data_IF_441162529320
#
_entry.id   IF_441162529320
#
_cell.length_a   1.000
_cell.length_b   1.000
_cell.length_c   1.000
_cell.angle_alpha   90.00
_cell.angle_beta   90.00
_cell.angle_gamma   90.00
#
_symmetry.space_group_name_H-M   'P 1'
#
loop_
_entity.id
_entity.type
_entity.pdbx_description
1 polymer ?
#
# COMPACT_ATOMS: atom_id res chain seq x y z
N UNK A 1 2.01 10.21 17.96
CA UNK A 1 1.23 8.97 17.94
C UNK A 1 0.47 8.21 18.98
N UNK A 2 -0.20 6.83 18.45
CA UNK A 2 -0.58 6.33 19.54
C UNK A 2 -2.44 6.45 18.78
N UNK A 3 -2.79 5.53 20.06
CA UNK A 3 -4.39 4.87 19.96
C UNK A 3 -5.13 6.08 20.67
N UNK A 4 -6.12 6.33 20.40
CA UNK A 4 -7.52 7.53 20.86
C UNK A 4 -8.80 6.75 20.77
N UNK A 5 -9.63 7.21 21.92
CA UNK A 5 -10.80 6.32 22.55
C UNK A 5 -11.13 8.19 22.40
N UNK A 6 -12.82 8.39 21.63
CA UNK A 6 -14.00 9.13 21.81
C UNK A 6 -15.09 8.39 22.54
N UNK A 7 -16.13 8.96 23.21
CA UNK A 7 -17.12 8.14 23.64
C UNK A 7 -18.41 9.54 23.81
N UNK A 8 -17.87 10.73 22.86
CA UNK A 8 -18.54 11.75 22.73
C UNK A 8 -18.54 12.23 21.10
N UNK A 9 -18.54 11.69 20.18
CA UNK A 9 -18.39 11.73 19.12
C UNK A 9 -17.17 13.04 18.27
N UNK A 10 -15.99 13.03 18.94
CA UNK A 10 -15.06 13.64 18.78
C UNK A 10 -14.93 14.82 19.50
N UNK A 11 -15.14 14.73 20.50
CA UNK A 11 -15.57 16.22 21.64
C UNK A 11 -14.42 16.29 22.27
N UNK A 12 -13.82 15.15 22.79
CA UNK A 12 -12.84 14.65 23.58
C UNK A 12 -12.15 13.00 23.53
N UNK A 13 -11.11 13.21 23.78
CA UNK A 13 -10.10 11.96 23.42
C UNK A 13 -9.55 11.63 25.08
N UNK A 14 -9.55 10.54 24.93
CA UNK A 14 -8.25 9.50 26.03
C UNK A 14 -7.62 8.50 25.16
N UNK A 15 -6.16 8.85 25.72
CA UNK A 15 -5.22 8.45 24.73
C UNK A 15 -4.86 6.56 25.51
N UNK A 16 -4.86 5.57 25.09
CA UNK A 16 -5.38 4.12 25.69
C UNK A 16 -3.97 3.10 25.00
N UNK A 17 -2.90 3.91 25.01
CA UNK A 17 -1.63 3.13 24.18
C UNK A 17 -0.38 3.22 24.99
N UNK A 18 -0.34 4.50 25.49
CA UNK A 18 0.97 5.64 25.81
C UNK A 18 1.78 4.79 26.96
N UNK A 19 1.35 4.02 27.21
CA UNK A 19 2.02 2.87 28.37
C UNK A 19 2.65 1.44 27.63
N UNK A 20 2.90 1.87 26.69
CA UNK A 20 3.03 0.17 25.57
C UNK A 20 4.55 0.71 24.85
N UNK A 21 5.11 -0.40 24.67
CA UNK A 21 6.88 -0.29 24.14
C UNK A 21 6.67 0.53 22.67
N UNK A 22 5.32 0.91 21.89
CA UNK A 22 5.60 1.76 21.07
C UNK A 22 4.50 2.37 20.60
N UNK A 23 4.55 3.42 19.96
CA UNK A 23 3.26 4.30 19.92
C UNK A 23 2.66 4.01 18.54
N UNK A 24 3.72 3.56 17.42
CA UNK A 24 3.69 4.46 16.01
C UNK A 24 2.42 2.78 16.16
N UNK A 25 1.41 3.24 15.26
CA UNK A 25 0.34 2.10 14.77
C UNK A 25 0.70 2.07 13.21
N UNK A 26 0.25 0.58 12.95
CA UNK A 26 0.01 0.32 11.44
C UNK A 26 -1.32 0.21 11.26
N UNK A 27 -2.10 -0.69 12.26
CA UNK A 27 -3.41 -1.16 11.73
C UNK A 27 -4.09 -1.25 12.97
N UNK A 28 -5.62 -1.20 13.38
CA UNK A 28 -6.18 -1.73 14.16
C UNK A 28 -7.42 -2.62 14.11
N UNK A 29 -7.98 -3.25 14.67
CA UNK A 29 -9.21 -4.06 14.37
C UNK A 29 -9.70 -3.75 15.88
N UNK A 30 -11.39 -3.51 15.66
CA UNK A 30 -12.32 -3.41 16.63
C UNK A 30 -13.34 -4.77 16.86
N UNK A 31 -13.28 -5.62 17.81
CA UNK A 31 -14.91 -6.02 17.99
C UNK A 31 -16.26 -5.26 18.92
N UNK A 32 -16.67 -4.87 18.32
CA UNK A 32 -17.82 -3.75 19.12
C UNK A 32 -18.59 -4.63 19.67
N UNK A 33 -18.79 -5.90 20.00
CA UNK A 33 -19.52 -6.80 20.41
C UNK A 33 -18.70 -7.31 21.49
N UNK A 34 -17.52 -7.22 21.78
CA UNK A 34 -16.32 -8.12 22.85
C UNK A 34 -15.95 -7.37 23.61
N UNK A 35 -15.80 -6.19 22.84
CA UNK A 35 -14.59 -5.23 23.13
C UNK A 35 -13.11 -5.46 22.93
N UNK A 36 -13.13 -6.38 22.12
CA UNK A 36 -11.68 -6.69 21.48
C UNK A 36 -11.09 -5.82 20.79
N UNK A 37 -9.93 -5.37 20.99
CA UNK A 37 -9.23 -4.98 20.40
C UNK A 37 -7.84 -5.29 20.01
N UNK A 38 -7.34 -5.19 18.62
CA UNK A 38 -6.19 -5.79 17.93
C UNK A 38 -5.36 -4.69 18.14
N UNK A 39 -4.07 -3.92 17.95
CA UNK A 39 -2.98 -2.98 17.57
C UNK A 39 -1.86 -4.00 16.54
N UNK A 40 -2.11 -3.74 15.60
CA UNK A 40 -0.60 -3.92 14.69
C UNK A 40 0.54 -2.90 15.18
N UNK A 41 1.65 -2.79 15.23
CA UNK A 41 2.41 -1.73 15.48
C UNK A 41 3.46 -1.79 13.79
N UNK A 42 3.87 -0.08 14.32
CA UNK A 42 4.76 0.20 13.17
C UNK A 42 4.02 1.16 11.94
N UNK A 43 4.43 1.86 11.61
CA UNK A 43 4.28 2.68 10.63
C UNK A 43 4.47 2.20 9.33
N UNK A 44 3.13 2.32 8.53
CA UNK A 44 3.26 1.36 7.11
C UNK A 44 3.31 2.25 5.43
N UNK A 45 3.86 3.62 5.97
CA UNK A 45 4.04 4.57 4.75
C UNK A 45 5.40 4.93 4.25
N UNK A 46 6.62 3.80 5.07
CA UNK A 46 7.78 3.31 4.09
C UNK A 46 8.51 4.59 4.34
N UNK A 47 8.63 5.88 5.11
CA UNK A 47 9.39 7.03 4.88
C UNK A 47 10.45 6.71 5.73
N UNK A 48 11.18 7.34 5.10
CA UNK A 48 12.43 7.59 6.33
C UNK A 48 12.31 7.59 7.74
N UNK A 49 11.17 8.56 8.05
CA UNK A 49 10.75 8.51 9.03
C UNK A 49 10.05 7.65 9.83
N UNK A 50 10.15 6.60 9.04
CA UNK A 50 8.65 6.11 9.75
C UNK A 50 9.49 5.13 11.30
N UNK A 51 8.92 5.28 11.56
CA UNK A 51 9.21 4.28 13.21
C UNK A 51 8.65 2.88 13.23
N UNK A 52 9.63 1.96 13.72
CA UNK A 52 9.19 0.69 13.27
C UNK A 52 8.54 0.23 14.97
N UNK A 53 7.81 -1.19 14.82
CA UNK A 53 6.66 -0.92 15.57
C UNK A 53 7.18 -2.74 16.40
N UNK A 54 6.59 -2.79 17.78
CA UNK A 54 7.09 -3.97 18.47
C UNK A 54 6.11 -5.36 18.14
N UNK A 55 5.25 -5.55 17.60
CA UNK A 55 4.41 -6.49 17.50
C UNK A 55 3.40 -6.21 17.59
N UNK A 56 2.31 -6.76 17.59
CA UNK A 56 0.83 -7.19 17.89
C UNK A 56 0.70 -7.11 19.24
N UNK A 57 -0.50 -6.28 19.77
CA UNK A 57 -0.93 -6.20 21.06
C UNK A 57 -2.49 -6.80 20.49
N UNK A 58 -3.10 -6.87 21.87
CA UNK A 58 -4.28 -7.38 22.44
C UNK A 58 -4.97 -7.15 23.10
N UNK A 59 -6.40 -6.01 22.97
CA UNK A 59 -6.62 -5.57 24.65
C UNK A 59 -8.15 -6.81 24.39
N UNK A 60 -8.90 -7.05 26.07
CA UNK A 60 -10.30 -7.63 26.01
C UNK A 60 -10.94 -6.83 26.51
N UNK A 61 -10.47 -5.38 26.88
CA UNK A 61 -11.55 -4.82 27.52
C UNK A 61 -11.81 -2.99 27.59
N UNK A 62 -11.82 -2.87 26.23
CA UNK A 62 -11.78 -1.71 25.29
C UNK A 62 -10.53 -0.87 25.47
N UNK A 63 -9.49 -1.75 25.31
CA UNK A 63 -8.14 -0.71 25.43
C UNK A 63 -7.67 -0.69 27.01
N UNK A 64 -8.36 -0.94 28.18
CA UNK A 64 -7.65 -0.24 29.45
C UNK A 64 -6.42 -0.89 29.71
N UNK A 65 -6.31 -2.36 29.32
CA UNK A 65 -5.84 -3.41 28.93
C UNK A 65 -4.88 -3.82 27.83
N UNK A 66 -3.54 -3.96 27.89
CA UNK A 66 -2.98 -4.48 26.90
C UNK A 66 -2.27 -6.01 26.61
N UNK A 67 -1.78 -6.82 26.59
CA UNK A 67 -1.61 -8.10 26.53
C UNK A 67 -0.60 -7.85 24.70
N UNK A 68 1.01 -7.82 25.08
CA UNK A 68 1.82 -8.22 23.80
C UNK A 68 0.89 -9.75 23.11
N UNK A 69 1.20 -9.96 22.15
CA UNK A 69 0.86 -11.61 21.17
C UNK A 69 2.03 -11.45 20.53
N UNK A 70 3.69 -10.98 20.21
CA UNK A 70 4.40 -11.60 19.44
C UNK A 70 4.85 -10.76 18.22
N UNK A 71 5.38 -11.36 17.72
CA UNK A 71 5.62 -11.25 16.06
C UNK A 71 6.33 -10.12 16.32
N UNK A 72 7.77 -9.93 17.39
CA UNK A 72 8.72 -8.71 17.53
C UNK A 72 9.19 -8.01 16.26
N UNK A 73 9.90 -9.02 15.31
CA UNK A 73 10.58 -8.63 14.24
C UNK A 73 10.29 -8.24 12.85
N UNK A 74 8.28 -8.36 13.24
CA UNK A 74 7.60 -7.30 12.56
C UNK A 74 8.09 -6.50 11.55
N UNK A 75 8.52 -5.32 12.42
CA UNK A 75 8.51 -4.12 12.88
C UNK A 75 7.45 -2.85 12.11
N UNK A 76 6.98 -3.15 10.99
CA UNK A 76 5.62 -2.64 10.32
C UNK A 76 4.25 -3.27 10.25
N UNK A 77 3.31 -3.42 10.52
CA UNK A 77 1.91 -4.44 11.21
C UNK A 77 1.05 -3.71 10.09
N UNK A 78 1.00 -3.80 9.06
CA UNK A 78 -0.16 -3.35 7.72
C UNK A 78 -1.43 -3.72 7.94
N UNK A 79 -1.70 -4.46 8.11
CA UNK A 79 -3.12 -5.18 8.69
C UNK A 79 -3.45 -6.11 9.46
N UNK A 80 -4.45 -5.76 10.48
CA UNK A 80 -5.01 -6.95 11.45
C UNK A 80 -6.50 -7.41 10.98
N UNK A 81 -6.84 -8.41 10.48
CA UNK A 81 -7.74 -9.19 10.38
C UNK A 81 -8.23 -10.25 11.35
N UNK A 82 -9.60 -10.53 11.81
CA UNK A 82 -10.21 -11.25 12.47
C UNK A 82 -11.56 -11.97 11.73
N UNK A 83 -11.52 -13.27 12.11
CA UNK A 83 -12.15 -13.59 11.68
C UNK A 83 -13.84 -13.90 11.86
N UNK A 84 -14.94 -13.29 11.44
CA UNK A 84 -15.77 -12.80 11.77
C UNK A 84 -16.70 -13.89 12.64
N UNK A 85 -16.22 -15.71 11.98
CA UNK A 85 -16.67 -16.67 13.26
C UNK A 85 -16.21 -17.45 14.17
N UNK A 86 -14.91 -17.17 14.07
CA UNK A 86 -13.99 -17.79 15.13
C UNK A 86 -12.75 -16.45 15.81
N UNK A 87 -13.02 -15.77 17.32
CA UNK A 87 -12.14 -14.55 17.38
C UNK A 87 -10.99 -15.10 17.52
N UNK A 88 -10.25 -16.52 17.28
CA UNK A 88 -9.28 -17.00 17.87
C UNK A 88 -8.66 -17.42 16.60
N UNK A 89 -9.36 -17.26 15.14
CA UNK A 89 -8.63 -16.81 13.62
C UNK A 89 -8.34 -15.51 13.34
N UNK A 90 -6.78 -15.74 13.54
CA UNK A 90 -6.14 -13.45 13.56
C UNK A 90 -5.12 -14.06 11.83
N UNK A 91 -5.76 -12.90 11.46
CA UNK A 91 -4.35 -12.76 9.95
C UNK A 91 -3.91 -11.81 10.54
N UNK A 92 -2.35 -11.51 10.01
CA UNK A 92 -1.67 -10.26 10.53
C UNK A 92 -0.62 -9.72 9.06
N UNK A 93 -0.69 -8.55 8.35
CA UNK A 93 -0.35 -8.84 6.83
C UNK A 93 1.80 -7.75 7.73
N UNK A 94 2.80 -8.35 7.45
CA UNK A 94 4.10 -7.73 7.98
C UNK A 94 4.32 -7.38 6.50
N UNK A 95 5.44 -5.93 6.52
CA UNK A 95 5.65 -5.31 5.61
C UNK A 95 7.32 -5.63 6.06
N UNK A 96 8.04 -6.28 7.53
CA UNK A 96 9.18 -6.13 7.35
C UNK A 96 9.74 -4.91 8.03
N UNK A 97 11.00 -5.09 8.27
CA UNK A 97 12.14 -4.14 8.36
C UNK A 97 12.22 -3.18 7.20
N UNK A 98 12.18 -1.92 7.93
CA UNK A 98 12.65 -0.65 6.85
C UNK A 98 13.37 -0.75 5.84
N UNK A 99 15.11 -0.40 6.21
CA UNK A 99 16.21 -0.51 5.80
C UNK A 99 16.65 -1.64 5.54
N UNK A 100 16.34 -3.08 5.83
CA UNK A 100 17.10 -3.84 5.61
C UNK A 100 16.09 -4.98 4.64
N UNK A 101 16.61 -6.23 4.14
CA UNK A 101 15.92 -7.46 4.13
C UNK A 101 15.18 -8.15 5.31
N UNK A 102 14.54 -8.64 5.50
CA UNK A 102 14.33 -9.71 6.64
C UNK A 102 13.21 -10.71 6.32
N UNK A 103 13.55 -12.42 6.62
CA UNK A 103 12.32 -13.06 6.10
C UNK A 103 11.17 -13.24 7.12
N UNK A 104 10.79 -11.99 8.07
CA UNK A 104 9.36 -12.20 8.87
C UNK A 104 8.56 -11.36 8.19
N UNK A 105 8.66 -10.93 6.56
CA UNK A 105 7.83 -10.50 5.86
C UNK A 105 6.41 -11.26 5.39
N UNK A 106 5.38 -10.68 5.02
CA UNK A 106 4.89 -11.94 4.64
C UNK A 106 3.21 -12.08 5.31
N UNK A 107 2.52 -12.53 5.52
CA UNK A 107 1.11 -12.63 6.07
C UNK A 107 1.19 -13.91 7.09
N UNK A 108 0.74 -13.51 8.35
CA UNK A 108 1.01 -14.59 9.51
C UNK A 108 -0.56 -15.13 10.08
N UNK A 109 -1.04 -16.26 10.50
CA UNK A 109 -2.32 -16.59 11.22
C UNK A 109 -1.83 -17.38 12.34
N UNK A 110 -2.91 -16.77 12.97
CA UNK A 110 -2.89 -17.30 14.38
C UNK A 110 -4.39 -18.22 14.61
N UNK A 111 -4.23 -19.53 15.30
CA UNK A 111 -5.67 -20.09 15.40
C UNK A 111 -6.40 -20.19 16.93
N UNK A 112 -4.98 -19.56 17.59
CA UNK A 112 -5.31 -18.99 19.20
C UNK A 112 -5.21 -18.17 19.76
N UNK A 113 -5.90 -17.22 18.93
CA UNK A 113 -6.32 -16.04 19.33
C UNK A 113 -4.68 -15.07 19.73
N UNK A 114 -3.55 -15.22 19.01
CA UNK A 114 -2.46 -14.48 19.00
C UNK A 114 -1.43 -15.09 19.93
N UNK A 115 -1.49 -16.24 20.51
CA UNK A 115 -1.04 -16.94 21.53
C UNK A 115 0.48 -17.74 20.75
N UNK A 116 0.20 -18.16 19.25
CA UNK A 116 1.05 -18.71 18.49
C UNK A 116 0.57 -17.72 17.11
N UNK A 117 2.20 -18.01 16.14
CA UNK A 117 1.54 -17.86 14.73
C UNK A 117 2.74 -18.67 13.69
N UNK A 118 1.76 -19.05 12.84
CA UNK A 118 2.61 -19.40 11.46
C UNK A 118 2.19 -18.11 10.26
N UNK A 119 3.60 -18.32 9.25
CA UNK A 119 3.59 -17.57 7.80
C UNK A 119 3.36 -18.35 7.29
N UNK A 120 2.02 -18.03 6.33
CA UNK A 120 1.57 -18.26 5.59
C UNK A 120 0.91 -18.04 4.02
N UNK A 121 1.57 -16.63 4.15
CA UNK A 121 2.39 -16.51 2.85
C UNK A 121 3.71 -15.97 2.96
N UNK A 122 4.48 -16.00 2.04
CA UNK A 122 6.03 -15.62 2.03
C UNK A 122 6.68 -15.38 0.60
N UNK A 123 7.14 -14.46 -0.21
CA UNK A 123 7.07 -13.86 -1.42
C UNK A 123 9.07 -14.00 -1.42
N UNK A 124 9.29 -13.27 -0.64
CA UNK A 124 11.13 -12.74 -0.86
C UNK A 124 11.21 -12.06 0.54
N UNK A 125 12.60 -11.93 0.80
CA UNK A 125 12.77 -11.57 2.13
C UNK A 125 13.05 -9.41 1.99
N UNK A 126 12.63 -8.99 0.11
CA UNK A 126 12.24 -7.66 -0.15
C UNK A 126 10.67 -7.69 0.22
N UNK A 127 9.85 -8.31 0.01
CA UNK A 127 8.27 -7.97 -0.44
C UNK A 127 7.68 -8.75 0.84
N UNK A 128 7.23 -7.41 1.24
CA UNK A 128 6.31 -7.81 2.98
C UNK A 128 4.85 -7.83 2.49
N UNK A 129 3.66 -8.04 3.29
CA UNK A 129 2.10 -7.85 3.00
C UNK A 129 1.78 -6.28 3.08
N UNK A 130 1.57 -5.77 2.35
CA UNK A 130 1.14 -3.92 2.48
C UNK A 130 -0.84 -3.94 2.67
N UNK A 131 -1.70 -4.84 2.29
CA UNK A 131 -2.54 -4.95 2.42
C UNK A 131 -3.14 -6.17 2.75
N UNK A 132 -4.63 -6.53 3.20
CA UNK A 132 -4.80 -7.83 3.58
C UNK A 132 -6.12 -7.93 3.63
N UNK A 133 -6.93 -8.58 2.86
CA UNK A 133 -8.66 -8.54 2.43
C UNK A 133 -9.02 -9.94 3.02
N UNK A 134 -10.47 -9.69 3.42
CA UNK A 134 -11.54 -10.96 3.06
C UNK A 134 -12.66 -10.67 2.96
N UNK A 135 -13.05 -11.99 2.22
CA UNK A 135 -14.51 -11.58 1.54
C UNK A 135 -15.28 -11.95 2.65
N UNK A 136 -16.39 -10.90 2.88
CA UNK A 136 -17.63 -10.83 3.87
C UNK A 136 -18.24 -11.80 3.85
N UNK A 137 -18.07 -12.50 2.50
CA UNK A 137 -19.61 -13.85 2.48
C UNK A 137 -18.53 -14.83 2.86
N UNK A 138 -17.67 -15.17 2.60
CA UNK A 138 -16.40 -16.11 2.80
C UNK A 138 -15.51 -15.88 3.37
N UNK A 139 -15.09 -16.13 4.86
CA UNK A 139 -13.64 -16.14 5.46
C UNK A 139 -12.67 -16.86 5.13
N UNK A 140 -12.90 -17.93 4.62
CA UNK A 140 -11.94 -18.78 3.71
C UNK A 140 -11.39 -17.70 2.58
N UNK A 141 -11.67 -16.97 2.24
CA UNK A 141 -11.24 -16.21 0.62
C UNK A 141 -10.91 -15.02 1.46
N UNK A 142 -9.53 -14.94 1.17
CA UNK A 142 -8.68 -13.75 1.19
C UNK A 142 -7.81 -13.70 0.29
N UNK A 143 -7.26 -12.09 0.18
CA UNK A 143 -7.12 -11.27 -0.84
C UNK A 143 -5.48 -10.67 -0.27
N UNK A 144 -4.45 -11.00 -0.27
CA UNK A 144 -3.09 -10.32 0.25
C UNK A 144 -2.53 -9.28 -1.18
N UNK A 145 -1.54 -8.39 -0.74
CA UNK A 145 -1.35 -7.59 -1.32
C UNK A 145 0.18 -7.80 -1.22
N UNK A 146 1.56 -7.88 -2.21
CA UNK A 146 2.62 -7.63 -1.76
C UNK A 146 3.28 -6.60 -2.13
N UNK A 147 4.26 -6.27 -1.25
CA UNK A 147 5.22 -4.83 -2.00
C UNK A 147 6.16 -5.38 -1.80
N UNK A 148 6.93 -5.32 -3.19
CA UNK A 148 8.54 -5.41 -2.87
C UNK A 148 9.05 -4.04 -3.01
N UNK A 149 9.58 -3.73 -1.39
CA UNK A 149 10.40 -2.44 -1.28
C UNK A 149 11.54 -2.76 -1.02
N UNK A 150 13.19 -1.89 -1.05
CA UNK A 150 14.11 -1.43 -0.47
C UNK A 150 14.26 0.12 0.15
N UNK A 151 14.61 0.13 1.37
CA UNK A 151 14.47 1.90 1.59
C UNK A 151 16.00 1.75 2.26
N UNK A 152 17.06 3.06 1.02
CA UNK A 152 17.87 3.64 1.89
C UNK A 152 17.90 5.09 2.18
N UNK A 153 18.69 5.30 3.36
CA UNK A 153 18.85 6.50 3.62
C UNK A 153 19.05 7.86 2.76
N UNK A 154 19.56 7.46 1.35
CA UNK A 154 19.74 8.37 -0.19
C UNK A 154 18.60 7.82 -1.38
N UNK A 155 18.02 6.73 -1.10
CA UNK A 155 17.27 5.97 -1.68
C UNK A 155 15.85 5.31 -1.80
N UNK A 156 15.05 5.29 -2.64
CA UNK A 156 13.86 4.52 -2.03
C UNK A 156 13.39 3.79 -3.49
N UNK A 157 13.74 2.40 -3.44
CA UNK A 157 12.88 1.35 -4.39
C UNK A 157 11.45 0.67 -4.36
N UNK A 158 10.72 1.51 -4.44
CA UNK A 158 9.48 1.75 -4.43
C UNK A 158 8.61 0.36 -5.14
N UNK A 159 9.25 -0.28 -5.99
CA UNK A 159 8.52 -1.36 -7.32
C UNK A 159 9.39 -2.59 -7.32
N UNK A 160 8.53 -3.32 -7.26
CA UNK A 160 9.59 -4.89 -8.26
C UNK A 160 8.24 -6.01 -8.20
N UNK A 161 9.44 -6.84 -8.40
CA UNK A 161 8.76 -8.45 -9.27
C UNK A 161 7.73 -8.94 -7.99
N UNK A 162 8.61 -8.99 -7.13
CA UNK A 162 7.59 -9.55 -5.69
C UNK A 162 6.35 -8.61 -5.11
N UNK A 163 5.66 -7.88 -5.80
CA UNK A 163 4.95 -6.48 -5.75
C UNK A 163 3.93 -7.40 -6.41
N UNK A 164 2.50 -7.51 -5.76
CA UNK A 164 1.61 -8.67 -6.90
C UNK A 164 0.16 -8.85 -5.61
N UNK A 165 -0.58 -9.14 -6.39
CA UNK A 165 -2.02 -9.96 -5.09
C UNK A 165 -2.19 -11.22 -5.59
N UNK A 166 -2.17 -11.83 -4.15
CA UNK A 166 -2.25 -12.96 -4.11
C UNK A 166 -3.97 -13.37 -3.43
N UNK A 167 -4.49 -14.48 -3.54
CA UNK A 167 -5.58 -14.72 -3.45
C UNK A 167 -5.25 -16.02 -2.56
N UNK A 168 -6.00 -16.62 -1.91
CA UNK A 168 -6.28 -18.00 -0.87
C UNK A 168 -8.13 -18.39 -1.62
N UNK A 169 -7.91 -19.80 -1.27
CA UNK A 169 -9.39 -20.11 -1.16
C UNK A 169 -9.68 -21.09 0.38
N UNK A 170 -8.76 -20.74 1.07
CA UNK A 170 -8.58 -22.06 2.11
C UNK A 170 -8.41 -21.99 3.45
N UNK A 171 -8.65 -20.33 3.89
CA UNK A 171 -8.13 -19.03 5.03
C UNK A 171 -6.18 -19.42 5.10
N UNK A 172 -6.11 -19.21 3.91
CA UNK A 172 -4.88 -19.02 3.99
C UNK A 172 -3.79 -19.79 4.33
N UNK A 173 -4.45 -21.24 3.89
CA UNK A 173 -3.31 -22.68 3.64
C UNK A 173 -2.78 -22.78 2.01
N UNK A 174 -3.54 -22.03 1.31
CA UNK A 174 -2.66 -21.83 -0.38
C UNK A 174 -2.93 -20.40 -0.72
N UNK A 175 -2.04 -20.09 -1.38
CA UNK A 175 -2.08 -18.74 -2.32
C UNK A 175 -1.53 -18.91 -3.53
N UNK A 176 -1.83 -18.66 -4.25
CA UNK A 176 -1.70 -18.20 -5.80
C UNK A 176 -1.73 -16.48 -6.30
N UNK A 177 -0.71 -15.90 -7.18
CA UNK A 177 -0.57 -14.42 -7.42
C UNK A 177 -0.97 -14.74 -8.53
N UNK A 178 -2.84 -13.81 -7.97
CA UNK A 178 -3.50 -13.35 -9.34
C UNK A 178 -3.21 -12.54 -10.24
N UNK A 179 -2.85 -11.40 -10.00
CA UNK A 179 -1.98 -10.42 -10.57
C UNK A 179 -0.98 -10.83 -11.68
N UNK A 180 -0.89 -11.95 -12.05
CA UNK A 180 0.17 -12.38 -12.96
C UNK A 180 -0.04 -11.97 -14.63
N UNK A 181 0.82 -11.91 -15.60
CA UNK A 181 1.05 -11.75 -16.55
C UNK A 181 -0.28 -11.43 -17.85
N UNK A 182 -1.07 -12.30 -17.47
CA UNK A 182 -2.33 -12.12 -18.60
C UNK A 182 -4.09 -12.01 -17.56
N UNK A 183 -3.46 -11.46 -16.63
CA UNK A 183 -4.73 -10.69 -15.59
C UNK A 183 -4.95 -9.48 -15.97
N UNK A 184 -4.76 -8.97 -16.67
CA UNK A 184 -4.46 -7.07 -17.47
C UNK A 184 -4.34 -6.42 -16.16
N UNK A 185 -3.78 -6.78 -15.09
CA UNK A 185 -3.21 -5.88 -14.05
C UNK A 185 -2.08 -6.00 -14.12
N UNK A 186 -0.74 -4.79 -13.86
CA UNK A 186 0.55 -4.26 -13.99
C UNK A 186 1.27 -5.55 -12.78
N UNK A 187 2.17 -5.96 -13.87
CA UNK A 187 3.04 -7.18 -13.14
C UNK A 187 4.66 -6.46 -13.44
N UNK A 188 5.53 -7.32 -12.56
CA UNK A 188 6.94 -6.86 -13.40
C UNK A 188 7.42 -6.02 -12.26
N UNK A 189 8.57 -5.45 -12.86
CA UNK A 189 9.67 -4.39 -11.94
C UNK A 189 8.86 -3.20 -11.51
N UNK A 190 7.80 -2.77 -12.54
CA UNK A 190 7.34 -1.54 -12.01
C UNK A 190 5.93 -1.71 -11.21
N UNK A 191 6.18 -2.78 -10.93
CA UNK A 191 4.56 -2.64 -9.75
C UNK A 191 5.03 -2.43 -8.32
N UNK A 192 3.82 -1.39 -7.89
CA UNK A 192 5.04 -0.89 -6.92
C UNK A 192 3.78 -1.26 -5.64
N UNK A 193 3.33 -0.38 -4.99
CA UNK A 193 2.42 -0.50 -3.40
C UNK A 193 0.92 -0.55 -3.76
N UNK A 194 0.11 -1.64 -3.34
CA UNK A 194 -1.27 -2.10 -3.43
C UNK A 194 -1.92 -1.84 -2.65
N UNK A 195 -3.66 -1.21 -3.13
CA UNK A 195 -4.37 -1.21 -1.96
C UNK A 195 -5.43 -1.75 -2.28
N UNK A 196 -6.33 -2.68 -1.25
CA UNK A 196 -7.42 -3.65 -1.73
C UNK A 196 -8.23 -3.17 -0.90
N UNK A 197 -9.71 -3.40 -1.57
CA UNK A 197 -10.82 -2.77 -1.32
C UNK A 197 -12.01 -4.21 -1.25
N UNK A 198 -12.86 -4.94 -0.87
CA UNK A 198 -14.10 -5.59 -1.65
C UNK A 198 -15.58 -4.77 -0.95
N UNK A 199 -15.85 -5.14 -2.01
CA UNK A 199 -18.16 -4.66 -2.01
C UNK A 199 -18.46 -5.67 -2.65
N UNK A 200 -19.64 -5.50 -1.94
CA UNK A 200 -20.88 -6.48 -3.07
C UNK A 200 -21.68 -5.58 -3.48
N UNK A 201 -21.81 -5.80 -5.14
CA UNK A 201 -22.25 -5.43 -6.18
C UNK A 201 -23.42 -6.23 -7.17
N UNK A 202 -24.44 -6.04 -7.28
CA UNK A 202 -25.26 -6.80 -7.85
C UNK A 202 -25.28 -8.26 -7.29
N UNK A 203 -25.48 -8.67 -6.13
CA UNK A 203 -24.82 -10.14 -5.31
C UNK A 203 -24.05 -10.50 -5.36
N UNK A 204 -22.80 -9.82 -6.05
CA UNK A 204 -21.53 -10.47 -5.68
C UNK A 204 -20.59 -9.46 -5.73
N UNK A 205 -19.43 -10.79 -5.03
CA UNK A 205 -18.25 -10.09 -4.26
C UNK A 205 -17.48 -9.46 -5.60
N UNK A 206 -16.97 -8.04 -5.52
CA UNK A 206 -15.65 -7.47 -6.71
C UNK A 206 -14.81 -7.02 -5.14
N UNK A 207 -13.86 -7.23 -5.89
CA UNK A 207 -12.11 -6.98 -5.73
C UNK A 207 -12.09 -5.72 -6.29
N UNK A 208 -11.62 -4.51 -5.78
CA UNK A 208 -10.93 -3.28 -6.26
C UNK A 208 -9.59 -2.89 -5.76
N UNK A 209 -8.78 -2.54 -6.73
CA UNK A 209 -7.27 -2.66 -6.49
C UNK A 209 -7.08 -1.19 -6.95
N UNK A 210 -6.15 0.18 -5.93
CA UNK A 210 -4.93 0.69 -6.59
C UNK A 210 -3.83 -0.15 -6.56
N UNK A 211 -2.72 0.76 -7.51
CA UNK A 211 -1.35 0.37 -7.75
C UNK A 211 -0.85 1.72 -8.07
N UNK A 212 0.47 1.56 -7.27
CA UNK A 212 1.61 2.29 -7.60
C UNK A 212 2.02 2.06 -9.07
N UNK A 213 1.59 2.43 -9.87
CA UNK A 213 2.64 1.49 -11.67
C UNK A 213 3.52 2.73 -12.21
N UNK A 214 5.16 1.78 -11.64
CA UNK A 214 5.82 2.67 -12.44
C UNK A 214 6.48 1.87 -13.85
N UNK A 215 5.81 1.00 -14.52
CA UNK A 215 5.50 0.40 -16.03
C UNK A 215 5.73 1.95 -17.08
N UNK A 216 6.51 2.68 -17.58
CA UNK A 216 5.70 3.51 -18.43
C UNK A 216 5.20 2.25 -19.56
N UNK A 217 4.00 3.07 -19.83
CA UNK A 217 3.53 2.72 -21.10
C UNK A 217 4.05 3.25 -22.13
N UNK A 218 4.29 2.28 -23.30
CA UNK A 218 5.01 2.64 -24.11
C UNK A 218 4.17 4.63 -25.03
N UNK A 219 4.56 5.24 -24.84
CA UNK A 219 4.14 6.54 -25.56
C UNK A 219 3.98 6.05 -26.94
N UNK A 220 3.17 5.71 -27.31
CA UNK A 220 2.95 5.03 -28.70
C UNK A 220 2.00 6.03 -29.35
N UNK A 221 1.87 7.38 -28.51
CA UNK A 221 1.83 8.57 -29.13
C UNK A 221 2.38 8.42 -30.34
N UNK A 222 1.61 8.37 -31.76
CA UNK A 222 1.92 8.60 -32.88
C UNK A 222 2.35 10.06 -32.95
N UNK A 223 3.92 9.77 -32.82
CA UNK A 223 4.63 11.73 -32.52
C UNK A 223 3.34 12.05 -33.51
N UNK A 224 2.42 12.72 -33.61
CA UNK A 224 2.10 14.08 -34.30
C UNK A 224 3.23 15.19 -34.58
N UNK A 225 3.66 14.80 -35.47
CA UNK A 225 5.39 15.32 -36.04
C UNK A 225 4.59 16.84 -36.66
N UNK A 226 3.15 17.09 -36.92
CA UNK A 226 2.80 18.12 -36.70
C UNK A 226 3.08 19.40 -35.57
N UNK A 227 2.90 18.26 -34.36
CA UNK A 227 3.13 19.79 -33.07
C UNK A 227 4.81 19.49 -32.67
N UNK A 228 4.61 20.89 -31.86
CA UNK A 228 6.08 21.40 -31.42
C UNK A 228 6.36 20.84 -30.29
N UNK A 229 7.29 20.13 -29.54
CA UNK A 229 7.27 19.81 -28.40
C UNK A 229 8.86 20.27 -28.08
N UNK A 230 9.04 20.09 -26.78
CA UNK A 230 9.99 20.73 -26.06
C UNK A 230 11.46 20.06 -26.66
N UNK A 231 11.18 18.86 -26.85
CA UNK A 231 12.42 18.22 -27.46
C UNK A 231 12.93 18.88 -28.78
N UNK A 232 12.46 18.98 -29.72
CA UNK A 232 12.44 19.33 -31.13
C UNK A 232 12.72 21.15 -31.62
N UNK A 233 12.49 21.50 -29.77
CA UNK A 233 12.35 23.03 -29.83
C UNK A 233 14.01 23.24 -29.63
N UNK A 234 14.52 22.33 -28.77
CA UNK A 234 16.04 22.06 -28.02
C UNK A 234 16.90 22.13 -28.81
N UNK A 235 16.52 21.08 -30.26
CA UNK A 235 17.84 20.86 -31.07
C UNK A 235 17.82 21.74 -32.43
N UNK A 236 16.60 22.87 -32.42
CA UNK A 236 16.40 23.78 -33.66
C UNK A 236 17.75 24.91 -33.48
N UNK A 237 18.01 25.24 -34.34
CA UNK A 237 19.07 26.22 -34.41
C UNK A 237 17.86 27.48 -34.60
N UNK A 238 18.53 28.38 -34.76
CA UNK A 238 18.24 30.17 -34.58
C UNK A 238 17.17 30.24 -36.00
N UNK A 239 17.87 29.97 -37.15
CA UNK A 239 16.99 29.73 -38.53
C UNK A 239 15.73 29.28 -38.72
N UNK A 240 16.27 27.67 -37.82
CA UNK A 240 14.92 27.04 -37.59
C UNK A 240 13.85 27.64 -36.99
N UNK A 241 14.15 27.87 -35.83
CA UNK A 241 13.40 29.11 -35.11
C UNK A 241 12.42 30.36 -35.45
N UNK A 242 13.44 30.62 -36.21
CA UNK A 242 12.80 31.83 -36.74
C UNK A 242 11.99 31.66 -38.29
N UNK A 243 11.66 30.69 -38.99
CA UNK A 243 11.07 30.25 -39.84
C UNK A 243 10.11 29.04 -39.07
N UNK A 244 9.56 29.05 -37.76
CA UNK A 244 8.37 28.11 -37.44
C UNK A 244 7.31 28.85 -37.98
N UNK A 245 6.31 27.95 -38.25
CA UNK A 245 4.59 28.83 -38.44
C UNK A 245 3.75 29.42 -36.81
N UNK A 246 3.77 30.58 -36.79
CA UNK A 246 3.58 31.28 -35.82
C UNK A 246 2.29 30.39 -34.71
N UNK A 247 0.93 29.89 -35.57
CA UNK A 247 0.16 28.96 -34.93
C UNK A 247 0.40 27.71 -34.35
N UNK A 248 1.63 27.32 -34.67
CA UNK A 248 2.24 25.71 -33.94
C UNK A 248 3.30 26.38 -32.49
N UNK A 249 3.62 27.46 -32.72
CA UNK A 249 4.07 28.35 -31.73
C UNK A 249 3.39 28.84 -30.77
N UNK A 250 2.74 29.79 -31.33
CA UNK A 250 1.47 29.99 -30.27
C UNK A 250 0.55 28.84 -29.70
N UNK A 251 0.32 28.12 -30.00
CA UNK A 251 0.16 26.62 -29.16
C UNK A 251 0.95 26.16 -28.45
N UNK A 252 1.88 25.77 -28.76
CA UNK A 252 2.82 25.32 -27.68
C UNK A 252 3.39 26.18 -26.89
N UNK A 253 3.24 27.99 -26.99
CA UNK A 253 2.86 28.19 -25.78
C UNK A 253 2.11 28.47 -25.02
N UNK A 254 0.61 28.32 -25.67
CA UNK A 254 -0.37 27.90 -24.77
C UNK A 254 -0.82 26.69 -24.21
N UNK A 255 -0.41 25.39 -24.61
CA UNK A 255 -0.51 24.30 -24.14
C UNK A 255 0.69 23.74 -23.07
N UNK A 256 1.75 25.02 -23.20
CA UNK A 256 2.83 24.57 -21.84
C UNK A 256 2.71 26.21 -20.81
N UNK A 257 1.11 26.08 -20.60
CA UNK A 257 0.73 27.23 -19.57
C UNK A 257 2.07 28.60 -19.69
N UNK A 258 2.92 28.90 -20.74
CA UNK A 258 3.43 30.45 -20.84
C UNK A 258 2.53 31.63 -20.50
N UNK A 259 3.13 32.25 -19.64
CA UNK A 259 1.93 33.92 -19.48
C UNK A 259 1.62 34.36 -21.17
N UNK A 260 0.29 35.34 -20.82
CA UNK A 260 -0.18 35.35 -22.04
C UNK A 260 0.55 36.53 -23.11
N UNK A 261 1.70 36.92 -21.69
CA UNK A 261 2.71 38.12 -22.51
C UNK A 261 3.89 37.65 -23.50
N UNK A 262 3.43 36.17 -23.75
CA UNK A 262 4.48 35.14 -24.59
C UNK A 262 3.87 35.04 -25.59
N UNK A 263 3.74 36.42 -26.86
CA UNK A 263 3.02 35.46 -28.04
C UNK A 263 3.86 35.20 -29.23
N UNK A 264 3.96 34.07 -30.19
CA UNK A 264 4.49 33.90 -31.21
C UNK A 264 5.66 34.90 -31.78
N UNK A 265 4.95 36.28 -32.07
CA UNK A 265 5.47 37.28 -32.20
C UNK A 265 6.61 38.12 -31.88
N UNK A 266 6.58 37.41 -30.08
CA UNK A 266 7.36 37.91 -29.36
C UNK A 266 8.32 37.27 -28.48
N UNK A 267 8.55 36.19 -28.91
CA UNK A 267 9.23 35.27 -28.72
C UNK A 267 10.43 34.47 -30.23
#
# INVERSE_FOLDING_TARGET
GGLWKTENNGNSFTPLFDDQASMTIGDIYADWTSGTIWVGTGEVNSSRSSYAGTGIYKSTDWGVTWTWKGLPESHHISRVLVDPNDSNIVYVGVLGHLYSTNPERGVYKSMDGGSTWSKILYVDDNSGAIDLIMDPSDPNILYAASWDRIRYAWDFQEAGKGSGIHKSLDGGDTWIKVSALDSGFPDGEGTGRIGLTIAEIDGQNKVFAIVDNYNRRSLDKKKDDSKLDKDKLRVMSSKQFGSLDNDKLERFLRDNEFPDKHTAESV
#
